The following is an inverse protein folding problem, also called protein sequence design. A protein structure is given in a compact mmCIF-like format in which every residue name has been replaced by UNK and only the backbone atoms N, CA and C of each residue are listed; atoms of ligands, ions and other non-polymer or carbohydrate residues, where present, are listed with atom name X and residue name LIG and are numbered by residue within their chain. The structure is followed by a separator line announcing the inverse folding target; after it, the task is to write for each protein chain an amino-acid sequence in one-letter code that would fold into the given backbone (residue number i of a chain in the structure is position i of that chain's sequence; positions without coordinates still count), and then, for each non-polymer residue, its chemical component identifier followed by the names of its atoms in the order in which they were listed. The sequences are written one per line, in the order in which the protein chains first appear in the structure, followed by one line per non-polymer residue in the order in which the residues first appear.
data_IF_631759429359
#
_entry.id   IF_631759429359
#
_cell.length_a   1.000
_cell.length_b   1.000
_cell.length_c   1.000
_cell.angle_alpha   90.00
_cell.angle_beta   90.00
_cell.angle_gamma   90.00
#
_symmetry.space_group_name_H-M   'P 1'
#
loop_
_entity.id
_entity.type
_entity.pdbx_description
1 polymer ?
#
# COMPACT_ATOMS: atom_id res chain seq x y z
N UNK A 1 8.43 -13.26 32.49
CA UNK A 1 7.56 -12.27 31.55
C UNK A 1 7.80 -10.65 31.64
N UNK A 2 7.55 -10.22 30.73
CA UNK A 2 7.75 -8.72 30.62
C UNK A 2 6.44 -8.40 30.65
N UNK A 3 5.89 -7.60 31.72
CA UNK A 3 4.55 -6.74 31.44
C UNK A 3 4.81 -5.33 31.63
N UNK A 4 4.18 -4.22 30.82
CA UNK A 4 4.22 -3.25 30.60
C UNK A 4 2.95 -2.96 30.68
N UNK A 5 2.57 -1.75 31.52
CA UNK A 5 1.13 -1.21 31.92
C UNK A 5 0.86 0.35 31.40
N UNK A 6 0.23 0.24 30.10
CA UNK A 6 0.11 1.86 29.81
C UNK A 6 -1.86 2.48 30.65
N UNK A 7 -1.03 3.11 31.15
CA UNK A 7 -2.55 3.99 31.86
C UNK A 7 -2.68 5.40 31.50
N UNK A 8 -3.83 5.80 31.84
CA UNK A 8 -4.51 7.37 31.50
C UNK A 8 -4.50 7.15 30.41
N UNK A 9 -4.71 6.71 29.19
CA UNK A 9 -4.77 6.81 27.90
C UNK A 9 -6.14 7.15 27.55
N UNK A 10 -6.32 7.75 26.32
CA UNK A 10 -7.49 8.14 25.49
C UNK A 10 -7.63 7.02 24.40
N UNK A 11 -8.10 5.72 24.83
CA UNK A 11 -7.55 4.52 23.41
C UNK A 11 -8.30 4.72 22.36
N UNK A 12 -7.97 4.66 21.15
CA UNK A 12 -8.67 5.17 19.95
C UNK A 12 -8.56 3.59 18.90
N UNK A 13 -9.95 2.84 18.91
CA UNK A 13 -9.88 1.41 18.36
C UNK A 13 -11.23 1.25 17.82
N UNK A 14 -11.33 0.46 16.50
CA UNK A 14 -12.20 0.30 16.11
C UNK A 14 -13.69 0.94 16.28
N UNK A 15 -13.47 2.47 15.72
CA UNK A 15 -14.47 3.51 15.59
C UNK A 15 -15.09 4.12 17.06
N UNK A 16 -13.92 3.58 18.13
CA UNK A 16 -14.30 4.22 19.14
C UNK A 16 -13.36 4.78 20.19
N UNK A 17 -13.57 6.09 20.58
CA UNK A 17 -12.76 6.56 21.95
C UNK A 17 -13.34 6.73 23.08
N UNK A 18 -12.22 5.71 24.01
CA UNK A 18 -12.48 6.22 25.38
C UNK A 18 -11.41 6.21 26.60
N UNK A 19 -11.46 6.30 27.91
CA UNK A 19 -10.80 6.50 28.33
C UNK A 19 -10.06 4.98 28.80
N UNK A 20 -9.04 4.83 29.30
CA UNK A 20 -8.19 3.35 30.18
C UNK A 20 -7.14 3.40 30.28
N UNK A 21 -6.63 2.02 30.13
CA UNK A 21 -5.53 1.16 30.20
C UNK A 21 -5.09 0.43 29.18
N UNK A 22 -4.19 0.09 28.82
CA UNK A 22 -3.75 -1.53 28.72
C UNK A 22 -2.80 -2.11 29.24
N UNK A 23 -2.92 -3.41 29.13
CA UNK A 23 -1.52 -4.40 29.76
C UNK A 23 -0.71 -4.84 28.34
N UNK A 24 0.62 -4.50 28.22
CA UNK A 24 1.32 -5.62 27.27
C UNK A 24 2.07 -6.67 28.18
N UNK A 25 1.49 -7.97 27.88
CA UNK A 25 2.79 -9.20 28.11
C UNK A 25 3.52 -9.60 26.96
N UNK A 26 4.79 -8.99 27.16
CA UNK A 26 5.94 -9.70 25.93
C UNK A 26 5.35 -8.94 24.68
N UNK A 27 4.89 -9.55 23.37
CA UNK A 27 4.40 -8.55 22.26
C UNK A 27 2.80 -9.07 22.08
N UNK A 28 1.82 -9.26 23.10
CA UNK A 28 0.62 -9.28 23.11
C UNK A 28 -0.28 -8.17 24.18
N UNK A 29 -0.92 -7.75 23.55
CA UNK A 29 -2.12 -6.86 24.48
C UNK A 29 -2.79 -7.98 25.00
N UNK A 30 -2.45 -7.98 26.40
CA UNK A 30 -2.99 -9.27 27.03
C UNK A 30 -4.21 -8.54 27.96
N UNK A 31 -4.34 -7.22 28.33
CA UNK A 31 -5.60 -6.63 28.97
C UNK A 31 -5.97 -5.26 28.44
N UNK A 32 -7.66 -5.15 27.76
CA UNK A 32 -7.45 -3.83 27.93
C UNK A 32 -8.64 -3.11 29.14
N UNK A 33 -8.18 -1.94 29.66
CA UNK A 33 -8.78 -1.98 30.82
C UNK A 33 -9.62 -0.53 30.97
N UNK A 34 -10.79 -0.66 31.70
CA UNK A 34 -11.63 0.76 32.00
C UNK A 34 -10.95 1.94 32.47
N UNK A 35 -11.17 2.56 32.64
CA UNK A 35 -10.69 4.00 33.38
C UNK A 35 -11.10 3.60 35.04
N UNK A 36 -10.03 4.48 35.77
CA UNK A 36 -9.58 3.37 37.16
C UNK A 36 -9.55 2.02 37.50
N UNK A 37 -9.79 1.06 36.68
CA UNK A 37 -9.16 -0.18 36.39
C UNK A 37 -7.87 -0.10 36.72
N UNK A 38 -7.25 -1.22 37.79
CA UNK A 38 -6.34 -1.70 37.70
C UNK A 38 -5.38 -3.21 36.97
N UNK A 39 -4.84 -3.76 36.79
CA UNK A 39 -4.20 -4.74 36.46
C UNK A 39 -4.42 -6.02 37.19
N UNK A 40 -4.86 -7.51 36.73
CA UNK A 40 -4.90 -8.54 37.58
C UNK A 40 -3.71 -8.66 38.41
N UNK A 41 -2.51 -8.82 37.65
CA UNK A 41 -1.14 -8.96 38.09
C UNK A 41 -0.54 -7.86 38.00
N UNK A 42 0.93 -7.69 38.86
CA UNK A 42 1.70 -6.50 38.79
C UNK A 42 2.50 -6.71 37.52
N UNK A 43 2.57 -5.13 37.05
CA UNK A 43 3.37 -5.16 35.98
C UNK A 43 5.20 -4.23 36.36
N UNK A 44 5.81 -4.95 35.76
CA UNK A 44 7.52 -4.20 35.76
C UNK A 44 7.44 -3.00 35.24
N UNK A 45 6.94 -2.46 34.20
CA UNK A 45 6.89 -1.39 33.70
C UNK A 45 5.45 -0.75 33.89
N UNK A 46 5.62 0.72 34.08
CA UNK A 46 4.17 1.19 33.89
C UNK A 46 4.53 2.79 33.49
N UNK A 47 3.89 3.05 31.79
CA UNK A 47 4.09 4.40 31.26
C UNK A 47 2.59 5.03 31.35
N UNK A 48 2.89 5.97 32.02
CA UNK A 48 1.44 7.39 32.23
C UNK A 48 1.18 7.97 30.62
N UNK A 49 0.28 7.59 30.13
CA UNK A 49 -0.28 8.17 28.69
C UNK A 49 -0.54 9.49 28.92
N UNK A 50 -0.65 10.21 30.39
CA UNK A 50 -0.90 11.58 30.77
C UNK A 50 -2.43 12.69 29.75
N UNK A 51 -3.34 11.78 29.52
CA UNK A 51 -4.51 11.79 28.74
C UNK A 51 -3.80 11.96 27.35
N UNK A 52 -2.67 11.44 26.94
CA UNK A 52 -3.06 11.37 25.31
C UNK A 52 -3.39 10.30 24.43
N UNK A 53 -3.71 10.41 23.58
CA UNK A 53 -4.92 8.96 22.50
C UNK A 53 -3.05 7.66 22.37
N UNK A 54 -3.98 6.57 22.94
CA UNK A 54 -3.16 5.49 22.12
C UNK A 54 -3.85 4.80 21.44
N UNK A 55 -3.22 4.77 20.16
CA UNK A 55 -3.79 4.14 18.94
C UNK A 55 -3.33 2.77 18.38
N UNK A 56 -3.45 1.67 17.76
CA UNK A 56 -2.75 0.93 17.79
C UNK A 56 -1.15 1.11 16.72
N UNK A 57 -0.67 0.48 16.52
CA UNK A 57 0.62 0.70 15.60
C UNK A 57 0.46 0.79 14.56
N UNK A 58 0.84 1.78 13.35
CA UNK A 58 0.23 1.88 11.94
C UNK A 58 0.68 0.56 11.25
N UNK A 59 -0.14 0.22 10.38
CA UNK A 59 0.41 -0.89 8.94
C UNK A 59 0.42 0.01 7.99
N UNK A 60 1.50 0.56 7.11
CA UNK A 60 1.87 0.66 5.69
C UNK A 60 2.05 -0.48 4.76
N UNK A 61 0.60 -0.86 3.99
CA UNK A 61 1.00 -1.63 3.43
C UNK A 61 1.53 -1.56 1.83
N UNK A 62 1.73 -0.22 1.81
CA UNK A 62 2.69 -0.03 0.03
C UNK A 62 4.11 0.91 0.55
N UNK A 63 4.89 0.15 0.80
CA UNK A 63 6.11 0.92 0.67
C UNK A 63 6.82 0.24 -0.19
N UNK A 64 8.65 1.13 -1.12
CA UNK A 64 9.67 0.81 -1.36
C UNK A 64 10.38 0.85 -1.16
N UNK A 65 11.31 0.08 -0.04
CA UNK A 65 12.54 0.17 0.69
C UNK A 65 13.53 0.20 -0.25
N UNK A 66 13.23 -0.53 -1.39
CA UNK A 66 14.86 -0.70 -1.97
C UNK A 66 15.80 -1.58 -2.23
N UNK A 67 15.60 -2.23 -1.29
CA UNK A 67 16.35 -3.80 -0.32
C UNK A 67 15.98 -4.93 -1.19
N UNK A 68 16.71 -5.95 -1.60
CA UNK A 68 18.10 -5.54 -2.28
C UNK A 68 18.08 -4.72 -3.58
N UNK A 69 18.94 -4.70 -3.65
CA UNK A 69 19.82 -4.28 -4.67
C UNK A 69 20.09 -2.65 -5.26
N UNK A 70 18.86 -2.14 -4.42
CA UNK A 70 18.93 -0.71 -4.75
C UNK A 70 19.20 0.15 -4.01
N UNK A 71 19.75 -0.31 -3.19
CA UNK A 71 20.45 0.47 -1.57
C UNK A 71 21.41 2.37 -1.74
N UNK A 72 21.05 2.47 -2.69
CA UNK A 72 21.85 3.49 -3.10
C UNK A 72 20.82 4.63 -2.93
N UNK A 73 19.32 4.38 -2.72
CA UNK A 73 18.37 5.06 -2.77
C UNK A 73 17.71 4.69 -1.44
N UNK A 74 17.76 4.17 -0.33
CA UNK A 74 17.13 3.52 0.85
C UNK A 74 17.53 1.71 1.33
N UNK A 75 17.10 1.28 2.54
CA UNK A 75 17.78 -0.40 2.30
C UNK A 75 16.38 -0.37 3.66
N UNK A 76 16.02 -1.49 4.22
CA UNK A 76 14.92 -1.63 5.05
C UNK A 76 15.72 -1.08 6.39
N UNK A 77 16.58 -1.12 6.99
CA UNK A 77 17.18 -0.61 8.26
C UNK A 77 16.77 0.49 8.29
N UNK A 78 17.29 1.53 7.27
CA UNK A 78 17.09 3.24 7.87
C UNK A 78 15.69 3.57 7.32
N UNK A 79 14.96 2.64 6.57
CA UNK A 79 13.59 3.15 6.17
C UNK A 79 12.32 2.31 7.36
N UNK A 80 12.96 0.92 8.29
CA UNK A 80 12.30 0.62 9.09
C UNK A 80 12.59 1.38 10.34
N UNK A 81 13.50 1.93 10.05
CA UNK A 81 13.43 3.13 11.73
C UNK A 81 12.68 4.71 11.08
N UNK A 82 12.86 5.34 9.96
CA UNK A 82 12.23 5.95 9.66
C UNK A 82 10.52 6.20 10.11
N UNK A 83 10.03 4.39 9.45
CA UNK A 83 8.86 4.20 9.92
C UNK A 83 8.84 3.68 11.32
N UNK A 84 9.41 3.47 12.39
CA UNK A 84 9.08 3.27 13.34
C UNK A 84 9.03 4.78 14.29
N UNK A 85 9.82 5.81 13.48
CA UNK A 85 9.87 7.01 14.11
C UNK A 85 8.36 7.76 13.71
N UNK A 86 7.78 7.54 12.35
CA UNK A 86 6.81 8.05 12.10
C UNK A 86 5.75 7.26 13.34
N UNK A 87 5.61 5.99 13.63
CA UNK A 87 4.98 5.44 13.93
C UNK A 87 4.22 4.11 13.52
N UNK A 88 4.60 4.09 12.34
CA UNK A 88 4.43 3.04 11.41
C UNK A 88 5.11 1.42 12.46
N UNK A 89 4.67 0.63 12.96
CA UNK A 89 5.22 -0.90 13.40
C UNK A 89 5.06 -1.76 12.68
N UNK A 90 4.55 -1.50 11.55
CA UNK A 90 4.58 -2.58 10.44
C UNK A 90 4.44 -2.55 9.21
N UNK A 91 5.25 -2.87 7.92
CA UNK A 91 5.29 -2.51 6.56
C UNK A 91 5.29 -3.78 6.19
N UNK A 92 4.37 -3.44 4.48
CA UNK A 92 4.26 -4.39 3.42
C UNK A 92 5.18 -3.78 2.10
N UNK A 93 6.62 -4.51 1.78
CA UNK A 93 7.12 -4.32 1.04
C UNK A 93 6.96 -4.81 -0.27
N UNK A 94 7.34 -3.78 -1.58
CA UNK A 94 7.13 -4.39 -2.72
C UNK A 94 7.87 -4.92 -3.41
N UNK A 95 7.80 -5.95 -4.66
CA UNK A 95 8.62 -7.07 -5.02
C UNK A 95 9.62 -6.12 -6.16
N UNK A 96 9.71 -4.82 -6.86
CA UNK A 96 10.37 -4.69 -7.85
C UNK A 96 11.73 -4.30 -7.14
N UNK A 97 12.74 -4.69 -6.43
CA UNK A 97 13.76 -4.70 -6.32
C UNK A 97 15.21 -5.70 -7.15
N UNK A 98 16.08 -5.45 -7.19
CA UNK A 98 17.42 -6.11 -7.77
C UNK A 98 17.70 -7.43 -6.97
N UNK A 99 17.89 -8.50 -6.99
CA UNK A 99 17.02 -8.98 -7.78
C UNK A 99 15.41 -8.75 -7.44
N UNK A 100 14.26 -8.90 -8.24
CA UNK A 100 12.67 -8.67 -7.93
C UNK A 100 12.03 -9.96 -7.58
N UNK A 101 11.57 -9.48 -6.84
CA UNK A 101 10.74 -10.69 -5.56
C UNK A 101 9.77 -11.77 -6.55
N UNK A 102 10.02 -12.06 -6.92
CA UNK A 102 9.13 -13.13 -8.48
C UNK A 102 9.64 -14.44 -8.21
N UNK A 103 10.16 -14.84 -7.63
CA UNK A 103 10.38 -16.58 -7.27
C UNK A 103 10.92 -16.57 -5.66
N UNK A 104 10.79 -17.72 -5.39
CA UNK A 104 10.48 -18.12 -3.87
C UNK A 104 11.78 -17.85 -3.41
N UNK A 105 12.83 -18.25 -4.09
CA UNK A 105 14.59 -18.02 -3.47
C UNK A 105 14.27 -16.70 -3.39
N UNK A 106 14.03 -16.29 -4.39
CA UNK A 106 14.52 -14.11 -3.90
C UNK A 106 13.35 -13.91 -2.59
N UNK A 107 12.27 -14.93 -2.71
CA UNK A 107 11.19 -14.32 -1.47
C UNK A 107 12.06 -14.34 -0.31
N UNK A 108 12.66 -15.85 -0.04
CA UNK A 108 13.06 -16.05 1.35
C UNK A 108 14.27 -15.63 1.58
N UNK A 109 15.07 -15.36 0.36
CA UNK A 109 16.35 -13.96 0.49
C UNK A 109 15.71 -12.73 1.17
N UNK A 110 14.62 -12.39 0.58
CA UNK A 110 14.54 -10.86 1.39
C UNK A 110 14.07 -11.00 2.76
N UNK A 111 13.34 -12.24 2.99
CA UNK A 111 12.72 -12.26 4.22
C UNK A 111 14.35 -12.91 5.02
N UNK A 112 14.80 -13.47 4.84
CA UNK A 112 16.27 -13.59 5.94
C UNK A 112 17.31 -12.33 5.57
N UNK A 113 16.79 -11.25 4.73
CA UNK A 113 17.36 -10.42 4.82
C UNK A 113 16.68 -9.29 5.76
N UNK A 114 15.74 -9.15 5.75
CA UNK A 114 14.59 -8.35 6.98
C UNK A 114 14.87 -9.27 8.52
N UNK A 115 14.83 -9.99 8.19
CA UNK A 115 15.25 -10.38 9.75
C UNK A 115 16.19 -10.13 10.92
N UNK A 116 17.34 -9.73 9.99
CA UNK A 116 18.68 -9.10 10.32
C UNK A 116 18.64 -7.32 10.46
N UNK A 117 17.91 -6.85 9.71
CA UNK A 117 18.10 -4.86 9.52
C UNK A 117 16.43 -4.84 9.96
N UNK A 118 15.55 -5.01 9.91
CA UNK A 118 14.00 -4.24 10.78
C UNK A 118 14.10 -4.45 11.80
N UNK A 119 13.47 -2.91 12.01
CA UNK A 119 13.00 -2.88 13.22
C UNK A 119 12.16 -2.92 13.81
N UNK A 120 11.01 -3.23 12.60
CA UNK A 120 9.52 -3.40 12.70
C UNK A 120 8.98 -4.47 11.94
N UNK A 121 7.90 -5.07 12.63
CA UNK A 121 7.32 -5.94 11.67
C UNK A 121 7.38 -5.88 10.28
N UNK A 122 7.27 -6.74 9.32
CA UNK A 122 6.64 -7.30 7.54
C UNK A 122 6.93 -8.15 7.28
N UNK A 123 6.43 -7.61 5.96
CA UNK A 123 5.87 -8.91 5.29
C UNK A 123 6.17 -8.47 3.55
N UNK A 124 6.08 -9.26 2.64
CA UNK A 124 6.46 -9.15 1.55
C UNK A 124 5.66 -9.32 0.49
N UNK A 125 5.26 -8.68 -0.82
CA UNK A 125 4.44 -9.15 -2.03
C UNK A 125 5.95 -9.84 -2.41
N UNK A 126 4.91 -11.07 -3.23
CA UNK A 126 5.28 -11.51 -4.38
C UNK A 126 4.83 -10.81 -5.80
N UNK A 127 5.27 -10.62 -6.68
CA UNK A 127 5.45 -10.37 -7.51
C UNK A 127 5.00 -11.37 -9.09
N UNK A 128 3.85 -10.89 -9.16
CA UNK A 128 3.29 -11.69 -10.66
C UNK A 128 4.40 -10.83 -11.85
N UNK A 129 4.54 -11.92 -12.92
CA UNK A 129 4.73 -11.93 -13.88
C UNK A 129 4.17 -12.99 -15.34
N UNK A 130 4.92 -12.36 -16.26
CA UNK A 130 4.11 -13.06 -17.67
C UNK A 130 4.43 -14.57 -17.52
N UNK A 131 5.36 -15.34 -16.45
CA UNK A 131 5.48 -16.78 -16.45
C UNK A 131 5.79 -17.08 -15.18
N UNK A 132 5.33 -16.93 -14.51
CA UNK A 132 5.03 -17.39 -12.98
C UNK A 132 3.84 -17.65 -12.09
N UNK A 133 2.34 -17.24 -12.87
CA UNK A 133 1.20 -17.61 -12.61
C UNK A 133 1.15 -18.88 -12.05
N UNK A 134 1.78 -19.73 -12.17
CA UNK A 134 1.78 -21.34 -11.62
C UNK A 134 2.35 -21.72 -10.22
N UNK A 135 2.91 -20.91 -9.75
CA UNK A 135 3.85 -20.59 -8.61
C UNK A 135 3.04 -19.86 -7.45
N UNK A 136 2.36 -18.78 -7.74
CA UNK A 136 1.11 -18.64 -7.25
C UNK A 136 0.19 -19.41 -5.85
N UNK A 137 -0.15 -20.10 -6.04
CA UNK A 137 -0.82 -21.65 -5.57
C UNK A 137 0.08 -22.05 -4.61
N UNK A 138 1.13 -21.76 -4.19
CA UNK A 138 2.25 -22.30 -3.53
C UNK A 138 2.66 -21.26 -2.76
N UNK A 139 2.37 -19.96 -2.61
CA UNK A 139 2.72 -18.92 -1.47
C UNK A 139 2.23 -18.88 -0.21
N UNK A 140 3.04 -19.38 0.66
CA UNK A 140 2.91 -19.34 2.25
C UNK A 140 1.90 -18.07 2.71
N UNK A 141 0.54 -18.34 2.60
CA UNK A 141 -0.75 -17.51 3.09
C UNK A 141 -0.44 -16.48 4.50
N UNK A 142 0.28 -17.03 5.20
CA UNK A 142 0.80 -16.59 6.48
C UNK A 142 1.84 -15.72 6.73
N UNK A 143 2.50 -15.80 5.70
CA UNK A 143 3.71 -14.88 5.61
C UNK A 143 3.92 -13.66 4.61
N UNK A 144 3.61 -14.72 3.37
CA UNK A 144 2.89 -13.43 2.47
C UNK A 144 1.93 -12.22 2.66
N UNK A 145 2.19 -11.40 2.23
CA UNK A 145 1.33 -10.34 2.61
C UNK A 145 -0.25 -10.29 1.00
N UNK A 146 0.62 -10.45 -0.27
CA UNK A 146 0.12 -10.34 -1.22
C UNK A 146 0.32 -11.20 -2.48
N UNK A 147 -0.20 -11.09 -3.47
CA UNK A 147 0.72 -10.49 -5.08
C UNK A 147 0.44 -9.38 -5.49
N UNK A 148 2.06 -8.94 -5.55
CA UNK A 148 1.85 -7.75 -6.31
C UNK A 148 1.59 -7.95 -7.62
N UNK A 149 0.71 -7.28 -8.78
CA UNK A 149 0.44 -7.58 -10.13
C UNK A 149 0.33 -5.53 -10.93
N UNK A 150 1.50 -5.71 -11.86
CA UNK A 150 1.58 -4.37 -12.56
C UNK A 150 0.80 -4.47 -13.72
N UNK A 151 0.06 -4.05 -13.88
CA UNK A 151 -1.09 -3.97 -15.12
C UNK A 151 -1.07 -2.88 -16.05
N UNK A 152 0.13 -2.27 -16.04
CA UNK A 152 1.08 -1.03 -16.49
C UNK A 152 1.81 -0.46 -16.14
N UNK A 153 3.09 0.28 -16.85
CA UNK A 153 3.89 0.62 -16.16
C UNK A 153 4.93 -0.23 -14.94
N UNK A 154 5.57 -0.71 -15.52
CA UNK A 154 6.67 -1.64 -14.37
C UNK A 154 8.34 -1.72 -14.66
N UNK A 155 9.31 -1.93 -13.92
CA UNK A 155 10.54 -1.64 -13.75
C UNK A 155 10.59 -3.26 -14.31
N UNK A 156 11.55 -3.95 -15.39
CA UNK A 156 12.01 -4.83 -15.25
C UNK A 156 10.96 -5.66 -16.14
N UNK A 157 10.74 -7.09 -15.85
CA UNK A 157 10.21 -8.55 -16.95
C UNK A 157 8.71 -8.03 -15.42
N UNK A 158 8.51 -7.30 -14.69
CA UNK A 158 7.05 -7.47 -13.74
C UNK A 158 5.61 -7.04 -14.38
N UNK A 159 5.65 -6.54 -16.25
CA UNK A 159 4.46 -6.09 -16.24
C UNK A 159 3.86 -7.40 -17.06
N UNK A 160 2.70 -7.38 -16.45
CA UNK A 160 1.49 -8.44 -17.16
C UNK A 160 0.75 -7.62 -18.06
N UNK A 161 0.68 -7.97 -19.36
CA UNK A 161 0.01 -7.21 -20.14
C UNK A 161 -0.67 -8.83 -20.70
N UNK A 162 -0.24 -9.71 -20.84
CA UNK A 162 -0.99 -10.49 -21.71
C UNK A 162 -2.56 -11.26 -20.96
N UNK A 163 -3.83 -10.99 -21.76
CA UNK A 163 -4.73 -11.03 -21.03
C UNK A 163 -5.05 -13.04 -20.41
N UNK A 164 -4.65 -13.79 -21.35
CA UNK A 164 -4.65 -14.85 -20.76
C UNK A 164 -3.58 -15.26 -19.53
N UNK A 165 -3.04 -14.49 -19.07
CA UNK A 165 -1.65 -14.82 -17.75
C UNK A 165 -2.44 -13.67 -17.02
N UNK A 166 -3.37 -12.52 -16.85
CA UNK A 166 -4.28 -11.91 -16.13
C UNK A 166 -5.08 -12.82 -15.48
N UNK A 167 -5.78 -13.43 -16.23
CA UNK A 167 -7.00 -14.09 -16.01
C UNK A 167 -6.39 -15.64 -15.50
N UNK A 168 -5.00 -16.12 -15.27
CA UNK A 168 -4.52 -17.44 -14.46
C UNK A 168 -4.10 -16.13 -12.92
N UNK A 169 -3.28 -15.46 -13.30
CA UNK A 169 -3.24 -14.72 -11.87
C UNK A 169 -4.34 -14.49 -11.01
N UNK A 170 -5.54 -14.09 -11.36
CA UNK A 170 -6.85 -13.94 -10.34
C UNK A 170 -7.17 -15.18 -10.58
N UNK A 171 -7.38 -16.23 -11.54
CA UNK A 171 -7.69 -17.66 -10.52
C UNK A 171 -6.74 -18.11 -9.80
N UNK A 172 -5.52 -18.10 -9.50
CA UNK A 172 -4.89 -18.60 -8.65
C UNK A 172 -3.99 -18.08 -7.64
N UNK A 173 -4.36 -16.63 -7.74
CA UNK A 173 -3.99 -16.47 -6.55
C UNK A 173 -3.76 -16.65 -5.18
N UNK A 174 -5.24 -17.18 -4.79
CA UNK A 174 -5.52 -17.64 -3.58
C UNK A 174 -5.66 -16.72 -2.18
N UNK A 175 -4.52 -15.73 -2.49
CA UNK A 175 -4.33 -14.20 -1.52
C UNK A 175 -5.25 -13.25 -1.91
N UNK A 176 -4.53 -11.94 -1.10
CA UNK A 176 -4.85 -10.86 -1.68
C UNK A 176 -3.85 -10.57 -3.36
N UNK A 177 -4.99 -9.61 -4.01
CA UNK A 177 -3.59 -9.58 -5.03
C UNK A 177 -3.73 -7.39 -5.17
N UNK A 178 -2.54 -6.98 -5.04
CA UNK A 178 -2.63 -6.16 -5.39
C UNK A 178 -2.17 -4.89 -6.29
N UNK A 179 -2.57 -4.17 -6.82
CA UNK A 179 -2.54 -4.20 -8.49
C UNK A 179 -2.19 -2.35 -8.90
N UNK A 180 -1.23 -2.66 -9.54
CA UNK A 180 -1.40 -1.04 -10.00
C UNK A 180 -1.75 -0.99 -11.15
N UNK A 181 -2.49 -0.14 -11.44
CA UNK A 181 -3.56 -0.09 -12.36
C UNK A 181 -3.84 1.02 -13.43
N UNK A 182 -2.96 0.98 -14.25
CA UNK A 182 -2.55 2.40 -15.60
C UNK A 182 -2.27 1.57 -16.74
N UNK A 183 -3.36 1.95 -17.90
CA UNK A 183 -3.48 1.34 -19.42
C UNK A 183 -1.82 1.59 -20.13
N UNK A 184 -1.19 0.67 -20.08
CA UNK A 184 0.11 1.10 -21.25
C UNK A 184 0.27 1.96 -22.71
N UNK A 185 -1.29 1.12 -23.30
CA UNK A 185 -1.33 1.49 -24.62
C UNK A 185 -1.48 2.99 -24.35
N UNK A 186 -3.18 3.37 -23.83
CA UNK A 186 -3.04 5.09 -23.61
C UNK A 186 -1.65 5.86 -23.49
N UNK A 187 -1.24 5.39 -22.36
CA UNK A 187 0.57 6.03 -21.79
C UNK A 187 1.10 6.37 -22.81
N UNK A 188 0.94 5.19 -23.82
CA UNK A 188 2.30 5.19 -24.52
C UNK A 188 1.94 5.94 -25.50
N UNK A 189 0.75 6.01 -26.14
CA UNK A 189 0.12 6.92 -27.10
C UNK A 189 -0.22 8.31 -26.93
N UNK A 190 -0.28 9.19 -25.50
CA UNK A 190 0.27 10.17 -25.07
C UNK A 190 1.43 10.86 -24.61
N UNK A 191 2.12 9.52 -24.66
CA UNK A 191 3.70 10.02 -24.28
C UNK A 191 4.13 10.01 -25.87
N UNK A 192 3.70 9.58 -27.06
CA UNK A 192 4.00 9.79 -28.81
C UNK A 192 3.58 11.87 -28.70
N UNK A 193 2.16 11.43 -28.59
CA UNK A 193 1.75 12.93 -29.12
C UNK A 193 1.80 13.96 -28.30
N UNK A 194 2.54 14.07 -26.88
CA UNK A 194 3.30 15.15 -26.54
C UNK A 194 4.55 15.38 -26.44
N UNK A 195 5.32 13.89 -26.87
CA UNK A 195 6.87 14.55 -27.89
C UNK A 195 6.30 15.14 -28.80
N UNK A 196 5.79 14.91 -29.75
CA UNK A 196 5.39 15.69 -30.95
C UNK A 196 5.42 16.83 -31.06
N UNK A 197 4.42 17.10 -29.67
CA UNK A 197 3.97 18.44 -29.77
C UNK A 197 4.79 19.00 -29.08
N UNK A 198 5.60 18.86 -28.01
CA UNK A 198 6.84 19.69 -27.08
C UNK A 198 8.56 19.12 -27.15
N UNK A 199 8.22 18.30 -28.06
CA UNK A 199 9.80 17.69 -28.10
C UNK A 199 10.05 16.52 -27.55
N UNK A 200 11.86 16.11 -26.90
CA UNK A 200 11.75 14.65 -26.64
C UNK A 200 11.44 14.69 -25.37
N UNK A 201 11.54 15.65 -24.65
CA UNK A 201 11.56 15.43 -23.01
C UNK A 201 10.10 16.57 -22.70
N UNK A 202 9.18 16.75 -22.43
CA UNK A 202 7.93 17.31 -22.45
C UNK A 202 7.92 17.78 -21.15
N UNK A 203 7.63 18.85 -20.56
CA UNK A 203 7.53 19.70 -19.22
C UNK A 203 6.89 18.74 -18.28
N UNK A 204 7.48 18.51 -16.64
CA UNK A 204 6.61 17.80 -15.98
C UNK A 204 5.35 18.10 -15.46
N UNK A 205 4.79 19.10 -15.98
CA UNK A 205 3.37 19.50 -15.95
C UNK A 205 2.67 18.70 -16.87
N UNK A 206 3.10 18.10 -17.63
CA UNK A 206 1.95 17.30 -18.45
C UNK A 206 2.27 16.11 -18.22
N UNK A 207 2.89 15.83 -16.66
CA UNK A 207 3.02 14.81 -16.49
C UNK A 207 1.46 13.89 -16.33
N UNK A 208 0.47 14.40 -15.66
CA UNK A 208 -0.79 14.22 -15.52
C UNK A 208 -1.82 13.75 -17.11
N UNK A 209 -1.29 14.41 -17.37
CA UNK A 209 -2.10 14.42 -19.08
C UNK A 209 -1.48 13.05 -19.88
N UNK A 210 -0.29 12.69 -19.70
CA UNK A 210 0.55 12.47 -20.12
C UNK A 210 0.04 10.38 -19.62
N UNK A 211 0.26 10.32 -18.44
CA UNK A 211 -0.91 9.24 -17.15
C UNK A 211 -2.12 9.62 -16.88
N UNK A 212 -2.95 9.81 -17.95
CA UNK A 212 -4.45 10.30 -17.46
C UNK A 212 -5.18 9.43 -16.51
N UNK A 213 -6.48 10.14 -16.44
CA UNK A 213 -7.38 9.53 -15.71
C UNK A 213 -8.06 8.32 -16.28
N UNK A 214 -7.63 8.60 -17.82
CA UNK A 214 -8.30 7.69 -18.90
C UNK A 214 -7.80 6.32 -18.63
N UNK A 215 -6.38 6.39 -18.57
CA UNK A 215 -5.11 5.36 -18.12
C UNK A 215 -5.61 4.43 -16.83
N UNK A 216 -5.78 5.20 -15.92
CA UNK A 216 -6.00 4.86 -14.77
C UNK A 216 -7.88 3.88 -14.64
N UNK A 217 -8.73 4.39 -14.83
CA UNK A 217 -9.74 3.96 -14.96
C UNK A 217 -9.99 2.90 -15.53
N UNK A 218 -9.07 2.78 -17.17
CA UNK A 218 -9.29 1.58 -18.01
C UNK A 218 -8.89 0.35 -17.44
N UNK A 219 -7.48 0.82 -17.00
CA UNK A 219 -6.59 -0.67 -15.94
C UNK A 219 -7.31 -1.34 -14.65
N UNK A 220 -8.11 -0.07 -13.97
CA UNK A 220 -8.90 -0.16 -12.37
C UNK A 220 -9.91 -1.10 -13.27
N UNK A 221 -11.22 -0.65 -13.80
CA UNK A 221 -12.52 -1.24 -14.43
C UNK A 221 -12.10 -2.70 -14.93
N UNK A 222 -10.78 -2.86 -15.11
CA UNK A 222 -10.28 -4.04 -16.14
C UNK A 222 -9.94 -5.31 -14.70
N UNK A 223 -9.12 -5.18 -13.74
CA UNK A 223 -8.71 -5.84 -12.71
C UNK A 223 -9.79 -5.69 -11.75
N UNK A 224 -10.76 -5.12 -11.57
CA UNK A 224 -11.95 -5.27 -11.04
C UNK A 224 -13.12 -6.31 -11.67
N UNK A 225 -12.80 -6.11 -12.98
CA UNK A 225 -13.85 -7.28 -13.70
C UNK A 225 -13.18 -8.70 -13.47
N UNK A 226 -11.73 -9.07 -13.79
CA UNK A 226 -11.29 -10.56 -13.49
C UNK A 226 -11.59 -10.42 -12.16
N UNK A 227 -11.31 -9.77 -11.28
CA UNK A 227 -11.54 -10.02 -9.54
C UNK A 227 -12.88 -10.75 -9.65
N UNK A 228 -14.42 -10.21 -9.96
CA UNK A 228 -15.12 -10.22 -9.89
C UNK A 228 -15.60 -12.08 -10.76
N UNK A 229 -15.15 -12.25 -11.67
CA UNK A 229 -15.16 -13.31 -12.52
C UNK A 229 -14.47 -14.30 -11.92
N UNK A 230 -13.43 -14.10 -10.95
CA UNK A 230 -12.79 -15.29 -10.76
C UNK A 230 -12.74 -15.25 -8.77
N UNK A 231 -14.11 -14.22 -8.46
CA UNK A 231 -14.02 -14.02 -6.91
C UNK A 231 -12.94 -13.90 -6.26
N UNK A 232 -11.77 -13.39 -6.92
CA UNK A 232 -10.67 -12.91 -6.06
C UNK A 232 -10.90 -11.85 -5.22
N UNK A 233 -9.89 -11.90 -4.23
CA UNK A 233 -9.35 -10.32 -3.47
C UNK A 233 -8.61 -9.36 -3.91
N UNK A 234 -9.49 -8.47 -4.11
CA UNK A 234 -8.59 -7.59 -4.98
C UNK A 234 -8.33 -5.95 -3.98
N UNK A 235 -7.21 -5.20 -4.64
CA UNK A 235 -6.60 -4.22 -3.66
C UNK A 235 -6.24 -3.21 -4.55
N UNK A 236 -6.92 -2.37 -5.24
CA UNK A 236 -6.23 -1.35 -6.02
C UNK A 236 -5.51 -0.19 -5.43
N UNK A 237 -4.39 -0.52 -5.78
CA UNK A 237 -2.90 0.25 -5.17
C UNK A 237 -3.29 1.97 -5.44
N UNK A 238 -2.97 2.86 -4.70
CA UNK A 238 -2.89 4.43 -5.17
C UNK A 238 -3.46 5.16 -6.19
N UNK A 239 -5.30 4.77 -5.57
CA UNK A 239 -5.94 5.66 -6.41
C UNK A 239 -5.74 7.18 -6.31
N UNK A 240 -5.91 7.86 -7.66
CA UNK A 240 -5.69 8.87 -8.02
C UNK A 240 -6.81 9.84 -8.71
N UNK A 241 -7.76 9.08 -8.98
CA UNK A 241 -8.55 9.98 -9.86
C UNK A 241 -9.85 10.18 -9.31
N UNK A 242 -11.08 11.29 -9.40
CA UNK A 242 -12.22 11.19 -8.86
C UNK A 242 -12.92 9.79 -9.60
N UNK A 243 -12.75 9.59 -10.99
CA UNK A 243 -13.52 9.03 -11.75
C UNK A 243 -13.66 7.64 -11.35
N UNK A 244 -12.03 6.57 -10.93
CA UNK A 244 -11.90 5.47 -10.14
C UNK A 244 -12.52 5.27 -9.27
N UNK A 245 -13.35 6.00 -7.91
CA UNK A 245 -14.11 6.22 -6.60
C UNK A 245 -15.34 5.40 -7.24
N UNK A 246 -15.61 5.35 -8.17
CA UNK A 246 -17.10 5.31 -8.71
C UNK A 246 -17.19 3.34 -9.02
N UNK A 247 -16.15 3.32 -9.08
CA UNK A 247 -15.63 1.90 -9.15
C UNK A 247 -15.71 1.09 -7.88
N UNK A 248 -15.60 1.71 -6.84
CA UNK A 248 -15.98 0.76 -5.69
C UNK A 248 -17.33 1.01 -4.62
N UNK A 249 -17.53 0.57 -3.71
CA UNK A 249 -18.78 0.52 -2.99
C UNK A 249 -18.38 0.54 -1.85
N UNK A 250 -19.63 1.24 -1.45
CA UNK A 250 -19.61 2.43 0.17
C UNK A 250 -20.07 1.51 0.84
N UNK A 251 -19.46 0.47 1.17
CA UNK A 251 -19.46 -0.87 2.03
C UNK A 251 -18.39 -0.32 3.88
N UNK A 252 -18.87 -1.28 4.53
CA UNK A 252 -17.97 -1.80 5.87
C UNK A 252 -16.78 -2.69 5.19
N UNK A 253 -15.45 -2.14 5.27
CA UNK A 253 -13.84 -2.95 5.13
C UNK A 253 -13.96 -4.70 5.14
N UNK A 254 -15.02 -5.14 6.19
CA UNK A 254 -15.28 -6.39 6.60
C UNK A 254 -16.10 -7.30 5.28
N UNK A 255 -16.90 -6.34 4.49
CA UNK A 255 -17.89 -7.07 3.47
C UNK A 255 -17.27 -6.64 2.16
N UNK A 256 -16.22 -6.13 1.85
CA UNK A 256 -15.66 -6.06 0.83
C UNK A 256 -14.51 -7.19 0.39
N UNK A 257 -14.58 -7.46 -0.80
CA UNK A 257 -12.91 -8.09 -1.58
C UNK A 257 -13.04 -7.07 -2.55
N UNK A 258 -13.07 -6.31 -3.10
CA UNK A 258 -12.14 -5.79 -4.15
C UNK A 258 -12.19 -3.94 -2.65
N UNK A 259 -11.25 -3.63 -2.32
CA UNK A 259 -10.24 -2.49 -1.67
C UNK A 259 -9.59 -1.39 -2.63
N UNK A 260 -9.41 -0.07 -1.91
CA UNK A 260 -9.37 1.09 -2.70
C UNK A 260 -8.17 1.17 -1.66
N UNK A 261 -6.77 1.95 -2.14
CA UNK A 261 -5.62 2.70 -1.58
C UNK A 261 -5.76 3.97 -2.12
N UNK A 262 -5.50 5.27 -1.33
CA UNK A 262 -4.68 6.55 -1.78
C UNK A 262 -3.64 6.61 -0.99
N UNK A 263 -2.76 7.41 -1.40
CA UNK A 263 -1.43 7.66 -0.95
C UNK A 263 -1.17 8.81 -0.69
N UNK A 264 -0.57 8.90 0.75
CA UNK A 264 -0.52 10.33 0.91
C UNK A 264 -0.21 11.61 -0.30
N UNK A 265 0.87 11.40 -0.67
CA UNK A 265 1.00 12.32 -1.87
C UNK A 265 -0.35 12.48 -3.07
N UNK A 266 -0.94 11.72 -3.50
CA UNK A 266 -2.19 12.11 -3.80
C UNK A 266 -3.49 13.13 -2.82
N UNK A 267 -3.10 12.63 -1.95
CA UNK A 267 -4.71 13.10 -0.87
C UNK A 267 -4.11 14.88 -0.50
N UNK A 268 -2.43 15.00 -0.85
CA UNK A 268 -1.58 16.23 -0.39
C UNK A 268 -1.62 17.02 -1.67
N UNK A 269 -1.04 16.70 -2.62
CA UNK A 269 -0.46 17.37 -3.93
C UNK A 269 -1.24 17.65 -4.67
N UNK A 270 -1.73 18.55 -6.22
CA UNK A 270 -2.55 18.52 -7.05
C UNK A 270 -1.43 19.24 -7.86
N UNK A 271 -2.07 19.24 -9.70
CA UNK A 271 -1.83 19.07 -10.68
C UNK A 271 -0.58 20.63 -11.10
N UNK A 272 -1.46 21.56 -9.97
CA UNK A 272 -0.74 22.72 -9.93
C UNK A 272 1.07 23.24 -9.09
N UNK A 273 1.04 22.16 -8.24
CA UNK A 273 2.06 22.02 -7.54
C UNK A 273 3.60 21.55 -8.37
N UNK A 274 3.18 21.04 -9.47
CA UNK A 274 4.20 20.72 -10.63
C UNK A 274 5.21 21.58 -11.14
N UNK A 275 4.26 23.30 -11.29
CA UNK A 275 5.30 24.65 -11.28
C UNK A 275 6.39 24.96 -10.42
N UNK A 276 5.87 24.87 -9.05
CA UNK A 276 6.67 25.06 -7.83
C UNK A 276 7.81 23.99 -7.94
N UNK A 277 7.18 22.43 -7.30
CA UNK A 277 7.89 21.10 -7.29
C UNK A 277 8.65 20.61 -8.47
N UNK A 278 8.48 20.41 -9.33
CA UNK A 278 9.03 19.84 -10.60
C UNK A 278 8.97 18.92 -10.52
N UNK A 279 9.96 17.81 -10.52
CA UNK A 279 10.04 16.62 -10.76
C UNK A 279 9.71 15.90 -8.95
N UNK A 280 10.17 16.42 -7.94
CA UNK A 280 9.81 16.37 -6.52
C UNK A 280 8.41 15.93 -6.56
N UNK A 281 7.59 15.90 -6.94
CA UNK A 281 6.42 15.48 -6.77
C UNK A 281 5.95 14.38 -7.86
N UNK A 282 6.96 13.81 -8.58
CA UNK A 282 6.43 12.27 -9.86
C UNK A 282 6.61 11.80 -9.18
N UNK A 283 5.02 10.91 -9.53
CA UNK A 283 4.83 9.73 -9.04
C UNK A 283 4.13 9.33 -10.39
N UNK A 284 4.25 7.53 -10.20
CA UNK A 284 2.85 6.63 -11.04
C UNK A 284 2.17 5.92 -10.21
N UNK A 285 1.02 6.29 -9.79
CA UNK A 285 -0.07 7.31 -11.53
C UNK A 285 0.39 8.70 -10.55
N UNK A 286 0.35 9.55 -11.55
CA UNK A 286 0.36 10.91 -11.97
C UNK A 286 -0.45 11.68 -10.87
N UNK A 287 -0.01 12.44 -9.84
CA UNK A 287 -0.55 13.65 -9.27
C UNK A 287 -1.65 14.51 -10.14
N UNK A 288 -2.93 14.32 -9.80
CA UNK A 288 -4.02 14.77 -10.63
C UNK A 288 -4.72 16.42 -10.43
N UNK A 289 -5.77 16.42 -10.40
CA UNK A 289 -6.35 18.01 -10.71
C UNK A 289 -6.50 17.74 -9.22
N UNK A 290 -6.95 19.04 -8.71
CA UNK A 290 -7.55 19.84 -7.56
C UNK A 290 -8.55 19.39 -7.47
N UNK A 291 -9.56 19.02 -7.79
CA UNK A 291 -11.10 18.08 -7.52
C UNK A 291 -10.57 16.74 -7.65
N UNK A 292 -9.42 15.89 -8.41
CA UNK A 292 -9.17 15.17 -8.07
C UNK A 292 -9.08 14.60 -6.39
N UNK A 293 -7.64 15.21 -6.26
CA UNK A 293 -7.36 14.93 -4.76
C UNK A 293 -8.68 15.83 -3.94
N UNK A 294 -9.53 16.29 -3.87
CA UNK A 294 -10.87 16.45 -2.68
C UNK A 294 -11.91 15.73 -2.81
N UNK A 295 -11.97 15.23 -3.86
CA UNK A 295 -12.72 13.73 -3.96
C UNK A 295 -12.25 12.38 -3.27
N UNK A 296 -11.18 12.41 -3.37
CA UNK A 296 -10.17 11.52 -2.36
C UNK A 296 -9.91 11.69 -1.34
N UNK A 297 -9.85 12.79 -0.72
CA UNK A 297 -9.98 13.04 0.54
C UNK A 297 -11.16 12.99 0.94
N UNK A 298 -12.45 13.49 0.62
CA UNK A 298 -14.02 12.67 0.81
C UNK A 298 -14.51 11.35 0.99
N UNK A 299 -13.26 10.50 0.21
CA UNK A 299 -13.74 9.32 0.06
C UNK A 299 -12.98 8.53 0.97
N UNK A 300 -11.79 9.20 1.60
CA UNK A 300 -11.95 8.45 3.03
C UNK A 300 -12.79 8.46 4.10
N UNK A 301 -14.14 9.32 4.18
CA UNK A 301 -15.30 9.71 4.87
C UNK A 301 -16.30 8.73 4.08
N UNK A 302 -16.23 8.12 3.18
CA UNK A 302 -17.69 7.57 2.77
C UNK A 302 -17.65 5.87 2.19
N UNK A 303 -16.42 4.87 2.96
CA UNK A 303 -15.84 3.66 2.98
C UNK A 303 -15.32 3.42 1.58
N UNK A 304 -15.56 4.08 0.58
CA UNK A 304 -14.75 4.15 -0.58
C UNK A 304 -13.47 3.98 -1.22
N UNK A 305 -12.85 4.36 -0.21
CA UNK A 305 -11.39 4.64 0.06
C UNK A 305 -11.03 3.89 1.41
N UNK A 306 -10.04 2.55 1.43
CA UNK A 306 -10.32 1.44 2.80
C UNK A 306 -9.14 1.93 3.35
N UNK A 307 -7.89 2.22 2.82
CA UNK A 307 -6.30 1.74 3.06
C UNK A 307 -6.07 3.27 2.62
N UNK A 308 -4.60 4.01 3.79
CA UNK A 308 -3.81 4.97 3.23
C UNK A 308 -2.32 4.38 3.10
N UNK A 309 -1.98 4.45 2.17
CA UNK A 309 -0.59 3.45 2.05
C UNK A 309 0.58 4.75 1.51
N UNK A 310 1.86 4.72 1.73
CA UNK A 310 2.86 6.04 1.49
C UNK A 310 3.85 5.83 0.20
#
# INVERSE_FOLDING_TARGET
MKRTWIKNARIVNEGKIFHGSIVIENEVIAEVLAEETVPAQPCGEIIDAKGYYLIPGVIDDHVHFRDPGLTHKADIHTESTAAAAGGVTSFMDMPNTTPQTTTLEALNAKFADAATKSIVNYSFYFGATNTNADVLPTLDKNRVCGVKLFMGASTGNMLVDRMEVLRKVFANAGILIAAHCEEQSIISANTTAFKEKYGEDPDIKYHPQIRSAEACVYSSSLAIRLAKENNARLHILHISTAQELDLFEDKPLSEKKITAEACVSHLYFYDKDYEALKGHIKCNPSIKTLEDRNALRKALSTNRIDVIGT
#
